data_IF_972574857113
#
_entry.id   IF_972574857113
#
_cell.length_a   1.000
_cell.length_b   1.000
_cell.length_c   1.000
_cell.angle_alpha   90.00
_cell.angle_beta   90.00
_cell.angle_gamma   90.00
#
_symmetry.space_group_name_H-M   'P 1'
#
loop_
_entity.id
_entity.type
_entity.pdbx_description
1 polymer ?
#
# COMPACT_ATOMS: atom_id res chain seq x y z
N UNK A 1 -31.22 88.41 -15.21
CA UNK A 1 -31.56 87.62 -14.13
C UNK A 1 -30.84 86.33 -14.36
N UNK A 2 -29.87 85.71 -13.44
CA UNK A 2 -28.55 84.53 -13.80
C UNK A 2 -29.76 83.55 -13.50
N UNK A 3 -29.24 81.99 -13.97
CA UNK A 3 -28.67 81.44 -13.30
C UNK A 3 -27.56 80.43 -14.52
N UNK A 4 -26.41 80.15 -14.35
CA UNK A 4 -25.64 79.50 -14.70
C UNK A 4 -25.78 77.49 -14.47
N UNK A 5 -25.40 76.80 -15.61
CA UNK A 5 -25.39 75.54 -15.09
C UNK A 5 -24.15 74.85 -15.96
N UNK A 6 -23.53 74.12 -14.80
CA UNK A 6 -21.83 73.57 -15.11
C UNK A 6 -22.66 72.01 -14.89
N UNK A 7 -22.48 71.06 -16.21
CA UNK A 7 -22.07 69.34 -15.12
C UNK A 7 -21.92 68.30 -16.43
N UNK A 8 -20.32 68.49 -16.69
CA UNK A 8 -20.09 67.10 -16.50
C UNK A 8 -20.09 65.79 -17.45
N UNK A 9 -19.41 65.25 -17.41
CA UNK A 9 -19.12 63.95 -18.62
C UNK A 9 -19.79 62.63 -18.38
N UNK A 10 -19.61 61.78 -19.41
CA UNK A 10 -19.63 60.45 -18.76
C UNK A 10 -18.46 59.75 -19.81
N UNK A 11 -17.44 59.03 -18.91
CA UNK A 11 -16.11 58.31 -19.29
C UNK A 11 -16.84 57.09 -19.67
N UNK A 12 -16.57 56.23 -20.72
CA UNK A 12 -16.60 54.65 -21.44
C UNK A 12 -15.17 54.12 -20.56
N UNK A 13 -16.10 53.48 -19.32
CA UNK A 13 -15.97 52.03 -18.91
C UNK A 13 -16.11 51.11 -19.13
N UNK A 14 -14.96 50.26 -19.55
CA UNK A 14 -14.37 49.14 -20.58
C UNK A 14 -13.98 47.90 -19.69
N UNK A 15 -15.20 47.23 -20.17
CA UNK A 15 -15.96 46.09 -19.13
C UNK A 15 -14.82 44.82 -19.47
N UNK A 16 -13.99 44.49 -18.92
CA UNK A 16 -12.95 43.67 -18.55
C UNK A 16 -13.99 42.07 -18.35
N UNK A 17 -14.73 41.21 -19.20
CA UNK A 17 -14.62 40.04 -18.71
C UNK A 17 -13.63 39.32 -17.92
N UNK A 18 -13.56 39.54 -16.87
CA UNK A 18 -12.89 38.51 -15.71
C UNK A 18 -13.21 37.35 -15.91
N UNK A 19 -12.82 36.38 -16.71
CA UNK A 19 -12.99 34.63 -16.43
C UNK A 19 -12.54 34.37 -15.32
N UNK A 20 -12.78 34.35 -14.63
CA UNK A 20 -12.19 33.63 -13.42
C UNK A 20 -13.00 31.99 -13.48
N UNK A 21 -11.51 31.06 -13.88
CA UNK A 21 -11.34 30.00 -13.99
C UNK A 21 -11.62 29.39 -12.42
N UNK A 22 -12.90 28.92 -12.40
CA UNK A 22 -13.26 27.71 -10.86
C UNK A 22 -12.08 26.92 -11.06
N UNK A 23 -10.46 27.02 -10.05
CA UNK A 23 -10.68 25.61 -10.41
C UNK A 23 -11.28 24.13 -9.91
N UNK A 24 -11.33 23.35 -10.73
CA UNK A 24 -12.18 22.06 -10.71
C UNK A 24 -11.31 21.32 -9.33
N UNK A 25 -12.01 21.87 -8.09
CA UNK A 25 -11.34 20.70 -7.07
C UNK A 25 -12.05 19.82 -7.07
N UNK A 26 -11.01 18.93 -6.57
CA UNK A 26 -11.16 17.57 -6.10
C UNK A 26 -12.69 17.13 -6.60
N UNK A 27 -12.21 16.05 -7.33
CA UNK A 27 -12.56 14.43 -7.49
C UNK A 27 -12.12 14.25 -6.59
N UNK A 28 -12.87 14.01 -5.05
CA UNK A 28 -12.72 12.99 -4.25
C UNK A 28 -12.27 11.51 -4.39
N UNK A 29 -11.46 11.28 -5.07
CA UNK A 29 -11.26 9.65 -5.23
C UNK A 29 -11.92 9.03 -3.92
N UNK A 30 -13.07 8.42 -4.15
CA UNK A 30 -13.13 7.30 -3.17
C UNK A 30 -12.45 6.13 -3.12
N UNK A 31 -12.97 5.82 -1.69
CA UNK A 31 -11.83 5.16 -0.89
C UNK A 31 -11.38 3.99 -2.19
N UNK A 32 -10.10 3.71 -2.10
CA UNK A 32 -10.07 2.76 -3.48
C UNK A 32 -10.29 1.04 -2.47
N UNK A 33 -11.05 0.31 -3.17
CA UNK A 33 -11.01 -1.18 -2.20
C UNK A 33 -9.14 -1.40 -1.72
N UNK A 34 -9.56 -2.55 -0.42
CA UNK A 34 -8.37 -2.92 -0.05
C UNK A 34 -7.66 -4.13 -0.99
N UNK A 35 -6.67 -4.26 -1.55
CA UNK A 35 -6.03 -5.39 -2.09
C UNK A 35 -4.88 -6.05 -1.00
N UNK A 36 -5.21 -6.93 -0.45
CA UNK A 36 -4.40 -8.00 0.37
C UNK A 36 -2.99 -8.84 -0.32
N UNK A 37 -1.58 -8.37 -0.25
CA UNK A 37 -0.56 -9.35 -0.74
C UNK A 37 0.20 -9.93 0.35
N UNK A 38 0.08 -10.83 0.58
CA UNK A 38 0.16 -11.95 1.66
C UNK A 38 1.62 -12.71 1.55
N UNK A 39 2.68 -11.98 1.94
CA UNK A 39 3.89 -12.65 1.70
C UNK A 39 4.43 -13.30 3.26
N UNK A 40 4.78 -14.80 3.41
CA UNK A 40 5.26 -15.45 4.78
C UNK A 40 5.63 -17.27 4.75
N UNK A 41 5.88 -17.41 5.60
CA UNK A 41 6.02 -19.27 5.17
C UNK A 41 4.97 -20.00 5.47
N UNK A 42 4.96 -21.61 5.63
CA UNK A 42 3.93 -22.07 5.64
C UNK A 42 2.69 -22.01 6.51
N UNK A 43 2.77 -21.21 7.22
CA UNK A 43 1.67 -20.39 8.29
C UNK A 43 0.78 -19.68 7.30
N UNK A 44 1.22 -19.03 6.12
CA UNK A 44 0.69 -18.12 5.20
C UNK A 44 0.28 -19.18 4.46
N UNK A 45 0.47 -20.14 3.51
CA UNK A 45 0.52 -20.79 2.52
C UNK A 45 -0.51 -21.29 2.13
N UNK A 46 -0.70 -21.93 0.52
CA UNK A 46 -2.30 -22.33 0.10
C UNK A 46 -1.59 -23.71 0.69
N UNK A 47 -2.70 -23.96 1.10
CA UNK A 47 -3.33 -25.66 1.86
C UNK A 47 -2.88 -26.80 0.80
N UNK A 48 -1.94 -27.49 1.23
CA UNK A 48 -1.50 -28.78 0.24
C UNK A 48 -1.54 -29.73 1.64
N UNK A 49 -1.25 -31.22 1.07
CA UNK A 49 -0.82 -32.02 1.57
C UNK A 49 -0.41 -32.22 2.44
N UNK A 50 1.21 -31.28 2.30
CA UNK A 50 2.02 -31.61 3.38
C UNK A 50 2.24 -30.07 4.21
N UNK A 51 0.65 -29.44 4.40
CA UNK A 51 0.47 -28.31 5.54
C UNK A 51 -0.13 -27.16 4.79
N UNK A 52 -0.27 -26.30 5.49
CA UNK A 52 -0.61 -24.61 4.42
C UNK A 52 -1.43 -23.48 5.79
N UNK A 53 -1.60 -22.54 5.45
CA UNK A 53 -1.44 -21.88 6.15
C UNK A 53 -3.39 -20.69 6.47
N UNK A 54 -2.96 -19.45 6.83
CA UNK A 54 -4.31 -19.09 7.09
C UNK A 54 -4.64 -17.91 5.77
N UNK A 55 -3.62 -18.39 4.72
CA UNK A 55 -3.60 -17.40 3.69
C UNK A 55 -4.84 -17.28 2.88
N UNK A 56 -5.03 -18.22 2.42
CA UNK A 56 -6.06 -18.22 1.25
C UNK A 56 -7.86 -18.50 2.29
N UNK A 57 -7.63 -19.06 3.21
CA UNK A 57 -9.04 -18.68 4.20
C UNK A 57 -9.25 -17.50 4.46
N UNK A 58 -7.91 -16.16 4.68
CA UNK A 58 -8.69 -15.45 4.92
C UNK A 58 -9.30 -14.39 3.38
N UNK A 59 -8.45 -14.74 2.41
CA UNK A 59 -8.81 -14.12 0.90
C UNK A 59 -10.16 -14.64 0.45
N UNK A 60 -10.15 -16.05 0.47
CA UNK A 60 -11.48 -16.42 0.05
C UNK A 60 -12.58 -16.37 1.17
N UNK A 61 -12.70 -15.85 2.31
CA UNK A 61 -13.61 -16.20 3.08
C UNK A 61 -13.87 -14.98 3.94
N UNK A 62 -13.24 -13.74 4.20
CA UNK A 62 -13.00 -12.73 5.07
C UNK A 62 -13.12 -11.70 4.08
N UNK A 63 -12.58 -11.74 2.15
CA UNK A 63 -12.67 -9.88 1.78
C UNK A 63 -14.35 -10.07 0.91
N UNK A 64 -15.25 -8.74 1.59
CA UNK A 64 -16.17 -8.58 0.81
C UNK A 64 -15.53 -7.03 0.19
N UNK A 65 -17.01 -6.75 -0.54
CA UNK A 65 -16.93 -4.84 -0.81
C UNK A 65 -16.05 -4.78 -2.11
N UNK A 66 -15.53 -5.15 -2.76
CA UNK A 66 -14.54 -5.33 -4.06
C UNK A 66 -13.37 -5.13 -3.35
N UNK A 67 -12.65 -5.99 -2.20
CA UNK A 67 -11.87 -6.46 -1.72
C UNK A 67 -11.40 -7.51 -2.31
N UNK A 68 -9.66 -7.60 -2.62
CA UNK A 68 -9.31 -8.59 -3.14
C UNK A 68 -7.44 -8.67 -2.78
N UNK A 69 -6.86 -9.84 -3.56
CA UNK A 69 -5.54 -10.08 -2.79
C UNK A 69 -4.88 -11.40 -3.44
N UNK A 70 -3.30 -11.67 -2.91
CA UNK A 70 -2.94 -13.02 -3.49
C UNK A 70 -2.01 -13.45 -2.69
N UNK A 71 -1.87 -14.70 -2.18
CA UNK A 71 -1.32 -15.35 -1.55
C UNK A 71 0.48 -15.51 -2.56
N UNK A 72 1.21 -15.36 -1.26
CA UNK A 72 2.97 -15.19 -2.14
C UNK A 72 2.85 -16.27 -0.92
N UNK A 73 2.33 -16.34 0.31
CA UNK A 73 3.25 -17.92 1.55
C UNK A 73 3.07 -19.16 1.17
N UNK A 74 4.34 -19.73 1.03
CA UNK A 74 4.96 -20.81 0.50
C UNK A 74 5.14 -21.53 1.50
N UNK A 75 5.28 -22.84 1.71
CA UNK A 75 6.26 -23.75 2.82
C UNK A 75 7.44 -23.91 2.67
N UNK A 76 8.77 -23.85 3.44
CA UNK A 76 9.85 -23.92 3.86
C UNK A 76 10.35 -22.43 3.61
N UNK A 77 9.87 -21.24 3.21
CA UNK A 77 10.16 -19.92 2.90
C UNK A 77 11.14 -19.18 4.38
N UNK A 78 12.02 -18.99 4.24
CA UNK A 78 12.68 -17.85 5.57
C UNK A 78 12.93 -16.43 4.60
N UNK A 79 12.96 -15.39 5.59
CA UNK A 79 13.56 -14.53 5.06
C UNK A 79 14.02 -14.69 4.04
N UNK A 80 15.13 -15.01 4.00
CA UNK A 80 16.35 -14.84 3.53
C UNK A 80 15.95 -15.53 2.06
N UNK A 81 15.67 -16.50 1.58
CA UNK A 81 15.17 -17.55 0.84
C UNK A 81 13.79 -16.84 0.08
N UNK A 82 12.98 -16.06 0.46
CA UNK A 82 12.03 -15.18 0.06
C UNK A 82 12.26 -14.42 -1.10
N UNK A 83 13.18 -13.40 -0.54
CA UNK A 83 13.84 -12.48 -0.83
C UNK A 83 14.67 -13.26 -2.07
N UNK A 84 15.25 -14.19 -1.72
CA UNK A 84 16.47 -14.51 -2.59
C UNK A 84 16.07 -15.61 -3.76
N UNK A 85 14.80 -16.00 -3.86
CA UNK A 85 14.33 -16.54 -4.77
C UNK A 85 13.28 -16.00 -5.74
N UNK A 86 12.94 -14.14 -5.54
CA UNK A 86 12.88 -13.68 -6.15
C UNK A 86 10.95 -13.25 -5.49
N UNK A 87 10.42 -14.24 -4.60
CA UNK A 87 8.87 -14.02 -4.34
C UNK A 87 8.91 -12.44 -3.26
N UNK A 88 9.74 -12.00 -2.64
CA UNK A 88 9.57 -10.38 -2.53
C UNK A 88 9.53 -9.37 -3.79
N UNK A 89 10.25 -9.90 -4.72
CA UNK A 89 10.48 -8.91 -5.98
C UNK A 89 8.85 -9.09 -6.62
N UNK A 90 8.26 -10.15 -7.15
CA UNK A 90 6.86 -10.57 -7.12
C UNK A 90 5.72 -10.03 -6.26
N UNK A 91 5.90 -9.58 -4.65
CA UNK A 91 4.84 -9.07 -3.77
C UNK A 91 5.24 -7.69 -4.36
N UNK A 92 6.70 -6.99 -4.19
CA UNK A 92 7.05 -5.45 -4.76
C UNK A 92 5.99 -4.86 -6.27
N UNK A 93 6.03 -6.04 -7.17
CA UNK A 93 5.61 -6.15 -8.58
C UNK A 93 4.05 -6.27 -8.42
N UNK A 94 3.09 -6.97 -7.82
CA UNK A 94 2.05 -7.26 -7.51
C UNK A 94 1.62 -5.51 -6.62
N UNK A 95 2.16 -4.93 -5.78
CA UNK A 95 1.86 -3.66 -4.79
C UNK A 95 1.91 -2.81 -6.12
N UNK A 96 3.05 -3.03 -6.93
CA UNK A 96 3.30 -1.52 -8.18
C UNK A 96 1.95 -1.69 -9.17
N UNK A 97 1.54 -2.94 -9.12
CA UNK A 97 0.75 -3.12 -10.28
C UNK A 97 -0.26 -2.70 -10.21
N UNK A 98 -1.25 -3.15 -8.69
CA UNK A 98 -2.67 -2.82 -8.19
C UNK A 98 -2.79 -1.56 -7.53
N UNK A 99 -1.39 -0.54 -7.16
CA UNK A 99 -1.43 0.44 -6.23
C UNK A 99 -2.32 1.81 -6.99
N UNK A 100 -2.79 1.68 -8.24
CA UNK A 100 -3.55 2.74 -8.91
C UNK A 100 -5.37 2.71 -8.41
N UNK A 101 -5.46 1.04 -8.51
CA UNK A 101 -7.23 1.13 -8.83
C UNK A 101 -7.27 0.44 -7.19
N UNK A 102 -6.44 0.19 -6.16
CA UNK A 102 -6.32 -0.81 -4.92
C UNK A 102 -5.55 0.25 -3.74
N UNK A 103 -5.99 -0.08 -2.86
CA UNK A 103 -5.00 0.35 -1.51
C UNK A 103 -4.65 -0.73 -1.20
N UNK A 104 -3.48 -1.33 -1.29
CA UNK A 104 -2.20 -2.39 -1.10
C UNK A 104 -2.05 -2.38 0.20
N UNK A 105 -2.03 -3.51 0.99
CA UNK A 105 -1.83 -3.66 2.12
C UNK A 105 -0.49 -5.11 1.85
N UNK A 106 0.50 -5.40 2.74
CA UNK A 106 1.45 -6.31 2.67
C UNK A 106 1.26 -7.11 4.14
N UNK A 107 1.39 -7.85 4.16
CA UNK A 107 1.18 -8.69 5.62
C UNK A 107 2.77 -9.70 5.06
N UNK A 108 3.49 -9.26 6.54
CA UNK A 108 4.92 -9.43 6.48
C UNK A 108 4.94 -10.90 7.82
N UNK A 109 4.81 -12.35 7.16
CA UNK A 109 4.79 -13.09 8.59
C UNK A 109 5.57 -14.37 8.30
N UNK A 110 6.95 -13.95 9.08
CA UNK A 110 8.14 -15.54 8.63
C UNK A 110 8.32 -15.07 10.47
N UNK A 111 9.50 -16.67 10.37
CA UNK A 111 10.41 -16.66 11.99
C UNK A 111 10.16 -18.55 12.07
N UNK A 112 9.37 -19.28 11.52
CA UNK A 112 9.17 -20.59 11.60
C UNK A 112 10.37 -21.36 11.46
N UNK A 113 10.85 -20.97 9.95
CA UNK A 113 11.97 -21.71 9.34
C UNK A 113 13.26 -20.63 9.51
N UNK A 114 13.51 -19.58 9.79
CA UNK A 114 14.02 -18.87 9.89
C UNK A 114 14.88 -18.86 11.31
N UNK A 115 14.15 -19.32 12.48
CA UNK A 115 14.41 -19.88 13.62
C UNK A 115 15.48 -21.46 13.39
N UNK A 116 15.22 -22.32 12.51
CA UNK A 116 15.39 -23.50 12.47
C UNK A 116 17.14 -23.57 12.51
N UNK A 117 17.80 -23.86 13.37
CA UNK A 117 19.94 -24.66 13.00
C UNK A 117 19.80 -24.64 11.37
N UNK A 118 19.24 -25.41 10.71
CA UNK A 118 19.75 -25.49 9.36
C UNK A 118 19.73 -24.65 8.43
N UNK A 119 19.02 -23.40 9.26
CA UNK A 119 18.29 -22.47 7.96
C UNK A 119 19.94 -21.28 8.20
N UNK A 120 20.81 -21.09 9.14
CA UNK A 120 21.90 -20.85 9.53
C UNK A 120 21.95 -19.24 9.25
N UNK A 121 20.08 -18.79 9.46
CA UNK A 121 19.78 -17.21 9.52
C UNK A 121 20.17 -16.72 11.06
N UNK A 122 20.98 -15.81 11.21
CA UNK A 122 21.20 -14.94 12.52
C UNK A 122 19.94 -14.13 13.11
N UNK A 123 19.58 -13.74 14.34
CA UNK A 123 18.54 -12.60 14.58
C UNK A 123 18.56 -11.47 14.03
N UNK A 124 19.96 -10.66 13.95
CA UNK A 124 19.56 -9.88 13.73
C UNK A 124 19.95 -10.00 11.93
N UNK A 125 20.39 -10.59 11.21
CA UNK A 125 19.98 -10.92 9.82
C UNK A 125 18.64 -11.05 9.40
N UNK A 126 17.61 -12.05 10.46
CA UNK A 126 16.32 -12.18 10.55
C UNK A 126 15.47 -10.51 10.39
N UNK A 127 15.77 -9.78 11.32
CA UNK A 127 15.60 -8.48 12.10
C UNK A 127 15.50 -7.37 10.95
N UNK A 128 17.05 -7.54 10.36
CA UNK A 128 17.35 -6.88 9.33
C UNK A 128 16.42 -6.63 7.86
N UNK A 129 16.37 -8.35 7.39
CA UNK A 129 15.53 -8.60 6.88
C UNK A 129 14.04 -8.28 6.80
N UNK A 130 13.55 -8.22 7.94
CA UNK A 130 11.68 -7.18 8.12
C UNK A 130 11.52 -5.79 7.72
N UNK A 131 12.85 -5.73 8.38
CA UNK A 131 12.25 -4.12 8.42
C UNK A 131 12.85 -3.61 6.88
N UNK A 132 13.85 -4.06 6.57
CA UNK A 132 13.65 -3.79 4.60
C UNK A 132 12.23 -4.33 4.04
N UNK A 133 12.02 -5.92 4.27
CA UNK A 133 10.63 -5.83 3.91
C UNK A 133 9.59 -4.51 3.63
N UNK A 134 9.31 -4.18 5.37
CA UNK A 134 8.46 -3.00 5.46
C UNK A 134 8.61 -1.63 4.72
N UNK A 135 10.24 -1.42 4.59
CA UNK A 135 10.42 -0.15 3.62
C UNK A 135 10.24 -0.25 2.78
N UNK A 136 11.05 -1.45 2.11
CA UNK A 136 10.52 -1.64 0.46
C UNK A 136 8.80 -1.56 0.41
N UNK A 137 7.83 -2.48 1.16
CA UNK A 137 6.65 -2.58 0.60
C UNK A 137 6.25 -0.57 0.70
N UNK A 138 6.07 0.00 1.56
CA UNK A 138 6.46 1.17 1.71
C UNK A 138 6.13 2.06 0.58
N UNK A 139 7.50 1.93 0.49
CA UNK A 139 8.12 2.63 -1.28
C UNK A 139 7.67 2.23 -2.00
N UNK A 140 6.99 0.95 -2.19
CA UNK A 140 5.99 0.70 -2.95
C UNK A 140 5.03 1.20 -2.89
N UNK A 141 4.52 1.43 -1.96
CA UNK A 141 2.52 2.06 -2.12
C UNK A 141 2.21 1.33 -1.33
N UNK A 142 2.31 0.75 -0.96
CA UNK A 142 1.83 -0.46 0.38
C UNK A 142 1.42 0.06 2.24
N UNK A 143 0.52 -0.23 2.99
CA UNK A 143 0.41 -0.39 3.69
C UNK A 143 1.23 -1.54 4.62
N UNK A 144 2.40 -1.87 4.90
CA UNK A 144 2.74 -3.04 5.95
C UNK A 144 2.25 -3.34 6.88
N UNK A 145 1.73 -4.67 7.16
CA UNK A 145 1.43 -5.05 8.48
C UNK A 145 2.43 -6.24 8.93
N UNK A 146 2.94 -6.23 9.93
CA UNK A 146 4.02 -7.09 10.63
C UNK A 146 3.96 -7.38 12.26
N UNK A 147 4.07 -8.40 12.72
CA UNK A 147 3.92 -8.83 14.12
C UNK A 147 5.17 -8.53 14.86
N UNK A 148 5.91 -8.46 14.24
CA UNK A 148 7.26 -7.99 14.64
C UNK A 148 7.86 -6.81 15.71
N UNK A 149 7.67 -7.32 17.12
CA UNK A 149 7.42 -5.86 17.75
C UNK A 149 8.29 -4.77 17.56
N UNK A 150 9.71 -4.59 17.13
CA UNK A 150 10.51 -3.64 16.74
C UNK A 150 9.42 -2.76 15.79
N UNK A 151 9.04 -3.73 14.92
CA UNK A 151 8.45 -3.35 13.83
C UNK A 151 7.20 -2.59 13.50
N UNK A 152 6.43 -3.00 14.62
CA UNK A 152 4.83 -3.24 14.68
C UNK A 152 5.37 -1.70 15.46
N UNK A 153 6.13 -0.89 16.35
CA UNK A 153 6.16 0.02 16.77
C UNK A 153 6.78 1.46 15.43
N UNK A 154 6.96 0.91 14.42
CA UNK A 154 7.39 1.63 13.38
C UNK A 154 6.12 2.15 12.35
N UNK A 155 5.18 1.62 12.48
CA UNK A 155 3.93 1.18 11.73
C UNK A 155 2.90 1.93 12.38
N UNK A 156 2.98 3.24 13.77
CA UNK A 156 1.76 3.81 14.35
C UNK A 156 2.11 5.03 14.31
#
# INVERSE_FOLDING_TARGET
>A
MSISLKTTGVALVSIISYVQAYSSSAFKHLPRPPFFVLAGDSTTATQSSNGGGWGDGFLNTTLFNGASGRNFGHNGATTVSFRDGGDWDDVLTTVRQVRDDYHPFVTIQFGHNDQKPAANISLSQYTSNLERFVTEATDAGATPNSRHPSISAQLR
#
